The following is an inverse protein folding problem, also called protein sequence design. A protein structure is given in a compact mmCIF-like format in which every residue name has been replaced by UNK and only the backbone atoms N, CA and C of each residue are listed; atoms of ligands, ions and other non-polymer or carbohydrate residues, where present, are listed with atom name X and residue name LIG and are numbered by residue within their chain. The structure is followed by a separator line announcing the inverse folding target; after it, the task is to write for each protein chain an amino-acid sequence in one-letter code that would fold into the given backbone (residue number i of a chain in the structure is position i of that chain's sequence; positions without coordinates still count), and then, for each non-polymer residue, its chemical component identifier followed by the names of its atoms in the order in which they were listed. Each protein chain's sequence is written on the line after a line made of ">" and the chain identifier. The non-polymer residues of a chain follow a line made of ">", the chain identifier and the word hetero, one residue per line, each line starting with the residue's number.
data_IF_393320396438
#
_entry.id   IF_393320396438
#
_cell.length_a   1.000
_cell.length_b   1.000
_cell.length_c   1.000
_cell.angle_alpha   90.00
_cell.angle_beta   90.00
_cell.angle_gamma   90.00
#
_symmetry.space_group_name_H-M   'P 1'
#
loop_
_entity.id
_entity.type
_entity.pdbx_description
1 polymer ?
#
# COMPACT_ATOMS: atom_id res chain seq x y z
N UNK A 1 7.06 1.12 -11.11
CA UNK A 1 6.96 -0.37 -10.86
C UNK A 1 8.41 -0.90 -10.75
N UNK A 2 8.24 -1.33 -9.42
CA UNK A 2 9.61 -2.50 -8.85
C UNK A 2 10.36 -3.43 -10.55
N UNK A 3 11.61 -2.96 -10.73
CA UNK A 3 12.24 -4.27 -11.18
C UNK A 3 12.29 -5.24 -11.13
N UNK A 4 11.76 -6.24 -11.06
CA UNK A 4 11.56 -7.92 -10.79
C UNK A 4 13.10 -8.34 -10.98
N UNK A 5 13.93 -9.00 -10.33
CA UNK A 5 15.03 -9.74 -10.43
C UNK A 5 14.91 -11.10 -11.56
N UNK A 6 15.72 -11.19 -12.33
CA UNK A 6 15.65 -12.34 -13.58
C UNK A 6 14.92 -13.85 -12.87
N UNK A 7 15.85 -14.18 -11.27
CA UNK A 7 15.86 -15.42 -10.60
C UNK A 7 13.99 -15.16 -10.39
N UNK A 8 13.92 -14.14 -9.96
CA UNK A 8 12.32 -14.17 -9.11
C UNK A 8 11.31 -14.56 -10.60
N UNK A 9 11.45 -13.50 -11.53
CA UNK A 9 10.71 -13.56 -12.73
C UNK A 9 10.43 -15.01 -12.81
N UNK A 10 11.79 -15.93 -13.65
CA UNK A 10 11.43 -17.23 -13.61
C UNK A 10 10.63 -18.02 -13.01
N UNK A 11 10.63 -17.83 -11.29
CA UNK A 11 9.87 -18.78 -10.23
C UNK A 11 8.42 -18.29 -10.46
N UNK A 12 7.89 -16.84 -10.77
CA UNK A 12 6.73 -16.55 -10.57
C UNK A 12 6.02 -16.91 -11.89
N UNK A 13 7.00 -17.01 -12.98
CA UNK A 13 6.47 -17.50 -14.58
C UNK A 13 6.39 -19.31 -14.17
N UNK A 14 7.53 -20.23 -13.37
CA UNK A 14 6.98 -21.75 -13.26
C UNK A 14 6.27 -21.95 -12.15
N UNK A 15 5.38 -20.84 -11.09
CA UNK A 15 4.88 -21.07 -10.23
C UNK A 15 3.46 -20.95 -10.65
N UNK A 16 2.99 -19.48 -11.56
CA UNK A 16 2.21 -19.55 -12.44
C UNK A 16 1.09 -21.01 -13.27
N UNK A 17 2.00 -21.22 -14.00
CA UNK A 17 2.43 -22.77 -14.69
C UNK A 17 1.56 -23.62 -13.74
N UNK A 18 2.43 -23.95 -12.65
CA UNK A 18 2.35 -25.37 -12.19
C UNK A 18 1.37 -25.11 -11.26
N UNK A 19 0.56 -23.95 -10.44
CA UNK A 19 -0.51 -23.56 -9.69
C UNK A 19 -1.69 -23.54 -10.16
N UNK A 20 -2.14 -22.64 -11.20
CA UNK A 20 -3.12 -22.49 -12.04
C UNK A 20 -3.97 -24.24 -11.94
N UNK A 21 -3.46 -25.03 -12.65
CA UNK A 21 -3.96 -26.11 -13.24
C UNK A 21 -4.45 -26.96 -11.78
N UNK A 22 -3.37 -26.80 -10.76
CA UNK A 22 -3.58 -27.48 -9.56
C UNK A 22 -5.22 -26.94 -8.66
N UNK A 23 -4.44 -25.51 -8.70
CA UNK A 23 -6.15 -24.58 -8.09
C UNK A 23 -7.32 -25.10 -8.63
N UNK A 24 -7.16 -25.21 -10.07
CA UNK A 24 -8.89 -25.29 -11.17
C UNK A 24 -8.75 -26.83 -10.48
N UNK A 25 -8.05 -27.83 -10.81
CA UNK A 25 -8.47 -28.87 -10.12
C UNK A 25 -9.08 -29.17 -8.64
N UNK A 26 -8.26 -28.55 -7.54
CA UNK A 26 -8.69 -28.60 -6.21
C UNK A 26 -10.24 -27.82 -6.04
N UNK A 27 -10.32 -26.39 -6.96
CA UNK A 27 -11.72 -26.30 -6.89
C UNK A 27 -12.94 -27.21 -7.53
N UNK A 28 -12.34 -27.53 -8.85
CA UNK A 28 -13.51 -28.64 -9.47
C UNK A 28 -13.82 -29.86 -8.42
N UNK A 29 -13.29 -29.97 -7.73
CA UNK A 29 -13.25 -31.53 -6.33
C UNK A 29 -13.91 -30.73 -4.79
N UNK A 30 -14.24 -28.84 -5.04
CA UNK A 30 -14.39 -28.64 -3.85
C UNK A 30 -13.70 -28.99 -2.42
N UNK A 31 -12.84 -29.04 -2.56
CA UNK A 31 -11.20 -29.68 -1.30
C UNK A 31 -11.61 -28.25 -0.22
N UNK A 32 -11.53 -28.91 0.88
CA UNK A 32 -11.87 -28.06 2.26
C UNK A 32 -10.62 -26.85 2.56
N UNK A 33 -11.02 -26.51 3.40
CA UNK A 33 -10.15 -25.43 4.29
C UNK A 33 -8.54 -25.86 4.40
N UNK A 34 -8.48 -27.13 4.96
CA UNK A 34 -7.38 -27.97 5.16
C UNK A 34 -6.14 -27.94 4.14
N UNK A 35 -6.94 -28.84 3.17
CA UNK A 35 -6.56 -28.84 1.80
C UNK A 35 -6.07 -27.87 1.10
N UNK A 36 -6.65 -26.92 1.15
CA UNK A 36 -6.58 -25.29 0.25
C UNK A 36 -5.35 -24.75 1.47
N UNK A 37 -5.08 -24.62 2.63
CA UNK A 37 -4.44 -24.13 3.25
C UNK A 37 -2.44 -24.85 3.09
N UNK A 38 -2.83 -26.44 2.70
CA UNK A 38 -1.72 -27.06 2.22
C UNK A 38 -1.20 -26.75 0.48
N UNK A 39 -2.03 -26.30 -0.18
CA UNK A 39 -1.75 -25.98 -1.43
C UNK A 39 -0.92 -24.09 -1.32
N UNK A 40 -1.67 -23.78 -0.06
CA UNK A 40 -0.83 -22.85 -0.08
C UNK A 40 0.56 -22.32 0.71
N UNK A 41 0.72 -23.33 1.77
CA UNK A 41 1.98 -23.18 1.71
C UNK A 41 3.25 -23.62 1.20
N UNK A 42 2.64 -24.70 -0.10
CA UNK A 42 3.43 -24.65 -1.22
C UNK A 42 3.45 -23.42 -2.23
N UNK A 43 2.53 -23.23 -1.92
CA UNK A 43 2.64 -21.63 -3.41
C UNK A 43 3.66 -20.39 -2.04
N UNK A 44 3.42 -20.49 -1.18
CA UNK A 44 4.01 -19.46 -0.34
C UNK A 44 5.69 -19.82 -0.68
N UNK A 45 6.40 -21.02 -0.43
CA UNK A 45 7.42 -21.55 -0.78
C UNK A 45 7.75 -21.61 -2.51
N UNK A 46 6.94 -22.33 -3.19
CA UNK A 46 7.44 -22.32 -5.02
C UNK A 46 7.18 -21.11 -5.57
N UNK A 47 6.20 -20.05 -5.23
CA UNK A 47 5.89 -19.23 -5.81
C UNK A 47 6.60 -17.79 -5.05
N UNK A 48 6.29 -17.58 -3.95
CA UNK A 48 6.78 -16.39 -3.03
C UNK A 48 7.94 -16.77 -2.17
N UNK A 49 9.04 -17.50 -2.99
CA UNK A 49 10.02 -17.58 -1.88
C UNK A 49 10.28 -18.02 -0.68
N UNK A 50 9.03 -18.17 0.13
CA UNK A 50 9.20 -18.09 1.86
C UNK A 50 9.99 -19.72 1.97
N UNK A 51 10.82 -19.87 3.02
CA UNK A 51 11.43 -20.93 3.30
C UNK A 51 9.83 -21.92 4.27
N UNK A 52 9.59 -23.00 3.93
CA UNK A 52 8.59 -23.44 4.58
C UNK A 52 8.92 -23.94 5.90
N UNK A 53 10.14 -24.09 5.95
CA UNK A 53 10.10 -24.66 7.77
C UNK A 53 10.49 -23.58 8.77
N UNK A 54 11.26 -22.63 8.13
CA UNK A 54 11.63 -21.34 9.03
C UNK A 54 10.71 -20.24 8.87
N UNK A 55 10.18 -19.88 7.58
CA UNK A 55 9.21 -18.69 7.70
C UNK A 55 7.81 -18.80 7.57
N UNK A 56 7.27 -20.02 6.82
CA UNK A 56 5.94 -19.93 7.50
C UNK A 56 5.85 -21.10 8.11
N UNK A 57 4.57 -20.31 9.20
CA UNK A 57 4.14 -21.24 10.62
C UNK A 57 3.03 -21.09 10.51
N UNK A 58 2.63 -22.22 11.04
CA UNK A 58 1.25 -22.48 11.32
C UNK A 58 1.07 -22.06 12.63
N UNK A 59 0.85 -20.51 13.17
CA UNK A 59 0.93 -20.09 14.57
C UNK A 59 -0.74 -20.96 15.20
N UNK A 60 -0.08 -20.73 16.44
CA UNK A 60 -0.32 -21.72 18.26
C UNK A 60 -1.86 -20.94 18.91
N UNK A 61 -2.92 -21.73 19.20
CA UNK A 61 -3.42 -21.16 20.17
C UNK A 61 -2.96 -19.64 21.22
N UNK A 62 -4.04 -18.66 21.45
CA UNK A 62 -3.75 -17.81 22.33
C UNK A 62 -5.13 -17.38 22.25
N UNK A 63 -5.82 -17.44 22.94
CA UNK A 63 -7.18 -17.29 23.50
C UNK A 63 -8.47 -17.22 22.41
N UNK A 64 -8.31 -18.57 21.67
CA UNK A 64 -9.37 -18.81 21.16
C UNK A 64 -9.71 -17.95 19.48
N UNK A 65 -8.95 -17.60 18.76
CA UNK A 65 -8.73 -16.87 17.82
C UNK A 65 -7.53 -16.98 16.98
N UNK A 66 -7.28 -17.67 15.77
CA UNK A 66 -6.20 -18.03 14.85
C UNK A 66 -6.33 -17.35 13.67
N UNK A 67 -5.52 -17.36 13.12
CA UNK A 67 -5.05 -17.06 11.58
C UNK A 67 -4.00 -18.04 11.34
N UNK A 68 -4.71 -18.60 9.62
CA UNK A 68 -4.46 -20.65 9.44
C UNK A 68 -2.56 -20.64 9.13
N UNK A 69 -2.02 -19.52 8.86
CA UNK A 69 -1.03 -19.33 8.94
C UNK A 69 -0.06 -17.85 8.71
N UNK A 70 1.01 -17.62 9.33
CA UNK A 70 1.73 -16.58 9.32
C UNK A 70 3.29 -16.50 8.44
N UNK A 71 3.30 -15.44 7.87
CA UNK A 71 4.87 -15.39 7.12
C UNK A 71 6.33 -14.76 8.42
N UNK A 72 7.01 -15.21 8.15
CA UNK A 72 8.02 -14.49 9.23
C UNK A 72 9.27 -14.06 8.58
N UNK A 73 9.74 -12.93 8.73
CA UNK A 73 11.25 -12.42 8.13
C UNK A 73 12.14 -12.32 9.26
N UNK A 74 13.40 -12.67 9.39
CA UNK A 74 14.34 -12.83 10.28
C UNK A 74 13.44 -12.94 11.78
N UNK A 75 12.68 -13.75 11.99
CA UNK A 75 11.92 -14.23 12.78
C UNK A 75 10.68 -14.10 13.82
N UNK A 76 11.03 -12.48 12.57
CA UNK A 76 9.54 -11.58 12.72
C UNK A 76 8.42 -11.90 12.33
N UNK A 77 7.13 -11.71 12.89
CA UNK A 77 6.35 -12.30 11.93
C UNK A 77 5.50 -11.13 10.77
N UNK A 78 5.41 -10.85 9.50
CA UNK A 78 5.57 -9.61 8.48
C UNK A 78 4.06 -9.78 8.38
N UNK A 79 3.25 -11.08 8.13
CA UNK A 79 2.16 -11.05 7.61
C UNK A 79 1.15 -12.20 8.44
N UNK A 80 0.12 -11.67 8.48
CA UNK A 80 -0.91 -12.67 8.91
C UNK A 80 -2.12 -13.25 8.18
N UNK A 81 -2.08 -14.60 7.70
CA UNK A 81 -2.80 -14.96 6.49
C UNK A 81 -3.76 -16.00 6.77
N UNK A 82 -5.27 -15.63 6.74
CA UNK A 82 -6.15 -16.13 6.53
C UNK A 82 -6.42 -17.18 5.57
N UNK A 83 -7.02 -18.17 5.50
CA UNK A 83 -7.02 -19.14 4.91
C UNK A 83 -8.82 -19.61 4.48
N UNK A 84 -9.22 -19.59 3.32
CA UNK A 84 -10.83 -20.31 3.62
C UNK A 84 -10.53 -20.95 2.27
N UNK A 85 -11.90 -22.22 2.49
CA UNK A 85 -11.63 -23.28 1.07
C UNK A 85 -12.25 -22.86 -0.24
N UNK A 86 -11.52 -23.29 -1.39
CA UNK A 86 -11.22 -23.06 -1.79
C UNK A 86 -12.25 -22.56 -2.97
N UNK A 87 -13.82 -23.12 -2.24
CA UNK A 87 -14.44 -22.78 -3.39
C UNK A 87 -15.21 -22.02 -2.55
N UNK A 88 -15.01 -20.66 -1.37
CA UNK A 88 -15.90 -20.00 -0.75
C UNK A 88 -15.69 -19.14 -1.27
N UNK A 89 -16.55 -17.66 -1.93
CA UNK A 89 -16.08 -16.55 -1.72
C UNK A 89 -15.43 -15.86 -0.35
N UNK A 90 -15.13 -14.98 -0.84
CA UNK A 90 -13.79 -13.96 -0.42
C UNK A 90 -15.08 -12.61 0.12
N UNK A 91 -15.60 -12.81 1.44
CA UNK A 91 -15.76 -11.47 2.19
C UNK A 91 -15.08 -10.82 3.23
N UNK A 92 -15.65 -9.18 3.01
CA UNK A 92 -15.24 -8.14 4.29
C UNK A 92 -14.76 -9.17 5.65
N UNK A 93 -15.87 -9.54 6.42
CA UNK A 93 -16.25 -10.45 7.56
C UNK A 93 -14.93 -11.23 7.66
N UNK A 94 -14.31 -12.18 6.80
CA UNK A 94 -13.83 -12.97 6.73
C UNK A 94 -12.20 -12.66 7.33
N UNK A 95 -11.71 -11.39 7.12
CA UNK A 95 -10.27 -10.46 7.27
C UNK A 95 -10.76 -10.24 8.52
N UNK A 96 -12.32 -10.28 9.70
CA UNK A 96 -11.84 -9.84 10.44
C UNK A 96 -10.78 -9.87 11.73
N UNK A 97 -11.19 -11.40 11.83
CA UNK A 97 -10.17 -11.87 12.73
C UNK A 97 -8.80 -12.14 12.84
N UNK A 98 -8.20 -12.46 11.60
CA UNK A 98 -6.84 -11.46 10.96
C UNK A 98 -6.59 -10.16 11.35
N UNK A 99 -7.48 -9.21 11.10
CA UNK A 99 -7.01 -8.00 11.76
C UNK A 99 -6.96 -7.83 13.04
N UNK A 100 -7.95 -8.18 13.82
CA UNK A 100 -8.19 -8.07 15.22
C UNK A 100 -7.21 -8.83 15.46
N UNK A 101 -5.63 -9.71 15.17
CA UNK A 101 -5.24 -10.65 15.85
C UNK A 101 -3.50 -9.64 15.20
N UNK A 102 -3.62 -9.05 14.04
CA UNK A 102 -2.78 -8.09 13.54
C UNK A 102 -2.12 -6.77 14.56
N UNK A 103 -3.85 -6.52 14.66
CA UNK A 103 -3.32 -4.79 15.56
C UNK A 103 -2.77 -5.15 16.36
N UNK A 104 -3.09 -6.31 17.86
CA UNK A 104 -2.91 -6.79 18.47
C UNK A 104 -1.25 -7.15 18.70
N UNK A 105 -0.85 -7.88 17.78
CA UNK A 105 0.76 -7.86 17.99
C UNK A 105 1.70 -6.98 16.72
N UNK A 106 1.05 -5.78 16.25
CA UNK A 106 1.51 -4.73 16.20
C UNK A 106 2.18 -5.30 14.58
N UNK A 107 1.58 -6.49 13.70
CA UNK A 107 1.45 -6.76 12.44
C UNK A 107 0.73 -5.49 11.24
N UNK A 108 1.31 -4.79 10.76
CA UNK A 108 1.10 -4.01 9.46
C UNK A 108 0.20 -4.76 8.41
N UNK A 109 0.43 -6.23 8.22
CA UNK A 109 -0.14 -6.15 6.73
C UNK A 109 -1.00 -7.77 7.38
N UNK A 110 -2.01 -7.79 6.54
CA UNK A 110 -3.19 -9.31 6.50
C UNK A 110 -3.55 -9.86 5.19
N UNK A 111 -3.38 -10.89 4.93
CA UNK A 111 -3.71 -11.74 3.83
C UNK A 111 -4.78 -12.51 3.80
N UNK A 112 -6.22 -12.85 3.36
CA UNK A 112 -6.98 -13.43 2.77
C UNK A 112 -7.10 -14.02 1.34
N UNK A 113 -6.87 -15.42 1.28
CA UNK A 113 -6.84 -15.68 0.77
C UNK A 113 -7.86 -17.65 0.30
N UNK A 114 -8.40 -18.00 -0.81
CA UNK A 114 -8.86 -19.35 -0.60
C UNK A 114 -8.31 -20.21 -2.10
N UNK A 115 -6.94 -19.49 -2.21
CA UNK A 115 -5.92 -19.80 -3.27
C UNK A 115 -6.23 -19.48 -4.75
N UNK A 116 -7.58 -18.90 -4.86
CA UNK A 116 -7.58 -18.17 -6.35
C UNK A 116 -7.41 -17.05 -6.01
N UNK A 117 -8.47 -16.54 -5.26
CA UNK A 117 -8.49 -15.13 -4.81
C UNK A 117 -7.59 -14.52 -3.89
N UNK A 118 -6.13 -13.61 -4.06
CA UNK A 118 -5.63 -13.25 -3.07
C UNK A 118 -5.57 -11.37 -2.65
N UNK A 119 -6.42 -11.50 -1.88
CA UNK A 119 -6.41 -10.39 -0.58
C UNK A 119 -5.03 -9.79 0.03
N UNK A 120 -4.52 -8.80 -0.17
CA UNK A 120 -4.13 -8.13 1.05
C UNK A 120 -4.32 -6.70 1.27
N UNK A 121 -4.40 -6.31 2.69
CA UNK A 121 -5.02 -6.03 3.60
C UNK A 121 -3.70 -5.04 4.24
N UNK A 122 -3.98 -3.50 4.24
CA UNK A 122 -3.08 -2.87 5.03
C UNK A 122 -3.82 -2.33 6.33
N UNK A 123 -3.37 -2.55 7.74
CA UNK A 123 -3.51 -2.39 9.03
C UNK A 123 -3.44 -1.00 9.45
N UNK A 124 -4.59 -0.10 9.53
CA UNK A 124 -4.38 1.03 10.36
C UNK A 124 -4.97 0.98 11.48
N UNK A 125 -3.48 1.93 12.42
CA UNK A 125 -3.76 1.85 13.91
C UNK A 125 -4.27 2.67 14.40
N UNK A 126 -5.38 2.76 14.06
CA UNK A 126 -6.59 3.87 14.22
C UNK A 126 -7.45 3.43 15.66
N UNK A 127 -8.21 4.49 16.39
CA UNK A 127 -9.50 3.73 16.81
C UNK A 127 -10.55 4.67 16.55
N UNK A 128 -11.48 3.69 16.16
CA UNK A 128 -11.34 1.84 15.51
C UNK A 128 -10.08 1.59 14.52
N UNK A 129 -9.80 0.20 14.68
CA UNK A 129 -9.03 -0.57 13.68
C UNK A 129 -9.48 0.28 12.90
N UNK A 130 -8.80 0.32 11.85
CA UNK A 130 -9.29 0.33 10.02
C UNK A 130 -8.17 -0.65 9.15
N UNK A 131 -8.70 -0.89 8.19
CA UNK A 131 -8.10 -1.86 7.41
C UNK A 131 -8.40 -1.43 5.75
N UNK A 132 -7.17 -1.43 4.76
CA UNK A 132 -6.98 -0.80 3.37
C UNK A 132 -6.96 -2.18 2.50
N UNK A 133 -8.28 -2.46 1.48
CA UNK A 133 -7.68 -3.47 0.81
C UNK A 133 -6.37 -2.54 -0.14
N UNK A 134 -5.43 -3.39 -0.30
CA UNK A 134 -4.54 -2.83 -1.21
C UNK A 134 -3.89 -3.54 -2.41
N UNK A 135 -4.29 -4.97 -2.68
CA UNK A 135 -4.17 -5.84 -3.78
C UNK A 135 -5.58 -6.34 -3.55
N UNK A 136 -6.39 -7.20 -4.78
CA UNK A 136 -7.22 -8.15 -4.79
C UNK A 136 -7.19 -9.11 -6.11
N UNK A 137 -6.57 -10.14 -6.14
CA UNK A 137 -5.90 -10.54 -7.41
C UNK A 137 -7.08 -12.12 -7.34
N UNK A 138 -7.25 -12.12 -8.75
CA UNK A 138 -7.68 -13.87 -8.96
C UNK A 138 -6.13 -14.45 -9.61
N UNK A 139 -5.38 -15.43 -9.21
CA UNK A 139 -4.60 -16.14 -9.51
C UNK A 139 -4.72 -17.06 -10.56
N UNK A 140 -5.95 -17.37 -10.65
CA UNK A 140 -6.36 -17.89 -11.76
C UNK A 140 -6.46 -17.32 -13.08
N UNK A 141 -6.41 -16.17 -12.72
CA UNK A 141 -7.01 -14.95 -13.89
C UNK A 141 -5.50 -14.45 -14.58
N UNK A 142 -4.14 -14.62 -13.95
CA UNK A 142 -3.00 -14.14 -14.32
C UNK A 142 -2.52 -15.11 -15.76
N UNK A 143 -1.65 -13.99 -16.05
CA UNK A 143 -1.00 -14.17 -17.03
C UNK A 143 0.61 -13.87 -16.97
N UNK A 144 1.11 -15.02 -17.34
CA UNK A 144 3.12 -14.96 -17.03
C UNK A 144 3.85 -14.44 -18.17
N UNK A 145 2.71 -13.88 -19.38
CA UNK A 145 3.93 -13.07 -20.39
C UNK A 145 3.36 -12.05 -20.16
N UNK A 146 2.49 -11.37 -19.42
CA UNK A 146 2.35 -9.87 -18.75
C UNK A 146 2.96 -9.15 -17.63
N UNK A 147 3.91 -8.79 -18.20
CA UNK A 147 4.59 -7.78 -17.07
C UNK A 147 4.16 -7.56 -15.95
N UNK A 148 2.71 -7.00 -15.92
CA UNK A 148 1.88 -5.86 -14.96
C UNK A 148 1.99 -7.26 -14.11
N UNK A 149 1.31 -8.64 -14.74
CA UNK A 149 1.04 -9.66 -13.86
C UNK A 149 2.14 -10.54 -13.00
N UNK A 150 3.63 -9.97 -13.42
CA UNK A 150 4.32 -10.95 -12.92
C UNK A 150 4.80 -9.85 -11.79
N UNK A 151 4.42 -8.36 -11.81
CA UNK A 151 4.75 -7.51 -11.14
C UNK A 151 3.96 -7.27 -9.80
N UNK A 152 2.94 -7.66 -9.77
CA UNK A 152 1.76 -7.87 -9.04
C UNK A 152 2.08 -8.97 -8.19
N UNK A 153 2.48 -10.05 -8.57
CA UNK A 153 3.11 -11.03 -7.78
C UNK A 153 4.55 -10.17 -7.00
N UNK A 154 4.91 -9.95 -7.59
CA UNK A 154 6.48 -9.53 -6.91
C UNK A 154 6.25 -8.94 -5.30
N UNK A 155 4.91 -8.05 -5.41
CA UNK A 155 4.89 -7.05 -4.37
C UNK A 155 4.82 -7.83 -3.15
N UNK A 156 4.89 -8.83 -3.07
CA UNK A 156 4.40 -10.02 -1.43
C UNK A 156 5.03 -11.39 -2.10
N UNK A 157 6.16 -11.31 -2.86
CA UNK A 157 7.45 -12.08 -2.67
C UNK A 157 8.01 -11.74 -1.61
N UNK A 158 8.83 -12.99 -1.34
CA UNK A 158 9.99 -12.47 -0.02
C UNK A 158 10.60 -11.54 0.00
N UNK A 159 11.44 -11.51 -1.49
CA UNK A 159 12.14 -10.48 -1.74
C UNK A 159 11.75 -9.25 -2.11
N UNK A 160 10.81 -9.12 -2.52
CA UNK A 160 9.97 -7.69 -2.94
C UNK A 160 9.74 -7.35 -1.31
N UNK A 161 9.16 -7.99 -0.23
CA UNK A 161 8.67 -7.75 0.98
C UNK A 161 9.89 -6.92 1.70
N UNK A 162 11.16 -7.59 1.44
CA UNK A 162 12.42 -7.46 2.31
C UNK A 162 12.99 -6.04 1.81
N UNK A 163 12.49 -5.69 0.53
CA UNK A 163 12.78 -4.35 -0.04
C UNK A 163 11.55 -3.39 0.20
N UNK A 164 10.79 -3.37 0.95
CA UNK A 164 9.44 -3.17 1.54
C UNK A 164 9.08 -2.46 -0.12
N UNK A 165 8.93 -3.20 -0.94
CA UNK A 165 8.35 -3.13 -2.28
C UNK A 165 6.96 -2.99 -2.23
N UNK A 166 5.67 -3.68 -1.25
CA UNK A 166 4.57 -3.50 -1.01
C UNK A 166 4.47 -2.41 0.13
N UNK A 167 5.37 -1.93 0.73
CA UNK A 167 4.44 -0.70 0.98
C UNK A 167 5.09 0.34 0.26
N UNK A 168 5.89 0.96 -0.45
CA UNK A 168 6.33 1.45 -1.75
C UNK A 168 5.11 2.07 -2.71
N UNK A 169 4.72 0.65 -3.09
CA UNK A 169 3.23 0.31 -3.85
C UNK A 169 2.82 1.41 -3.10
N UNK A 170 1.71 0.66 -2.08
CA UNK A 170 0.77 1.50 -1.02
C UNK A 170 1.20 2.73 -1.23
N UNK A 171 2.23 3.21 -0.76
CA UNK A 171 2.66 4.49 -0.55
C UNK A 171 2.44 5.64 -2.08
N UNK A 172 2.88 4.72 -3.60
CA UNK A 172 2.33 5.51 -4.87
C UNK A 172 1.48 5.27 -4.98
N UNK A 173 0.29 3.99 -4.96
CA UNK A 173 -1.04 3.87 -4.58
C UNK A 173 -1.92 5.24 -4.17
N UNK A 174 -1.81 5.63 -3.05
CA UNK A 174 -2.01 6.47 -2.37
C UNK A 174 -1.55 7.81 -2.75
N UNK A 175 -0.56 7.70 -3.12
CA UNK A 175 -0.04 9.30 -3.68
C UNK A 175 -0.97 10.05 -4.78
N UNK A 176 -1.28 8.68 -5.77
CA UNK A 176 -2.22 8.77 -7.10
C UNK A 176 -3.84 8.59 -6.95
N UNK A 177 -4.32 8.57 -5.68
CA UNK A 177 -5.58 8.42 -5.34
C UNK A 177 -6.45 9.81 -6.07
N UNK A 178 -7.63 9.46 -6.06
CA UNK A 178 -8.38 10.74 -7.18
C UNK A 178 -8.22 11.85 -5.59
N UNK A 179 -8.31 11.58 -4.83
CA UNK A 179 -8.36 12.52 -3.35
C UNK A 179 -7.14 13.49 -3.47
N UNK A 180 -6.51 12.80 -2.97
CA UNK A 180 -4.89 13.04 -3.73
C UNK A 180 -4.74 14.48 -4.54
N UNK A 181 -5.05 13.58 -5.61
CA UNK A 181 -4.91 14.25 -6.92
C UNK A 181 -5.53 15.52 -7.15
N UNK A 182 -6.93 15.23 -6.86
CA UNK A 182 -7.86 16.49 -6.94
C UNK A 182 -7.69 17.54 -5.84
N UNK A 183 -7.62 16.85 -4.46
CA UNK A 183 -6.58 18.26 -3.57
C UNK A 183 -5.46 19.26 -4.44
N UNK A 184 -4.02 18.47 -5.10
CA UNK A 184 -3.35 19.18 -5.91
C UNK A 184 -3.60 19.76 -6.93
N UNK A 185 -4.90 19.33 -7.46
CA UNK A 185 -5.46 20.27 -9.02
C UNK A 185 -6.00 21.52 -8.27
N UNK A 186 -6.44 21.36 -7.23
CA UNK A 186 -7.24 22.60 -6.48
C UNK A 186 -6.01 23.59 -5.54
N UNK A 187 -4.40 23.47 -5.62
CA UNK A 187 -3.38 24.18 -4.90
C UNK A 187 -2.80 25.59 -6.11
N UNK A 188 -2.68 26.68 -5.30
CA UNK A 188 -2.37 27.80 -6.20
C UNK A 188 -0.84 27.56 -7.00
N UNK A 189 -0.14 26.76 -6.62
CA UNK A 189 1.05 26.79 -7.97
C UNK A 189 0.01 26.00 -8.63
N UNK A 190 -0.61 24.85 -8.66
CA UNK A 190 -1.43 24.71 -9.92
C UNK A 190 -2.36 25.20 -10.73
N UNK A 191 -3.55 25.82 -10.08
CA UNK A 191 -4.07 26.63 -9.99
C UNK A 191 -3.46 27.65 -11.06
N UNK A 192 -2.07 28.49 -10.70
CA UNK A 192 -1.19 29.09 -11.77
C UNK A 192 -0.96 28.68 -12.82
N UNK A 193 -0.41 27.76 -13.08
CA UNK A 193 -0.30 26.97 -13.94
C UNK A 193 -0.68 27.03 -15.34
N UNK A 194 -2.22 26.62 -14.53
CA UNK A 194 -3.38 26.42 -15.71
C UNK A 194 -3.99 27.55 -15.93
N UNK A 195 -3.73 28.87 -15.11
CA UNK A 195 -3.95 30.12 -15.69
C UNK A 195 -2.67 30.38 -16.77
N UNK A 196 -1.70 29.85 -16.39
CA UNK A 196 -0.94 30.59 -17.48
C UNK A 196 -1.28 30.12 -18.98
N UNK A 197 -1.44 28.67 -19.14
CA UNK A 197 -1.48 28.10 -19.85
C UNK A 197 -3.33 28.47 -20.65
N UNK A 198 -3.74 28.81 -19.75
CA UNK A 198 -5.06 29.51 -20.38
C UNK A 198 -5.02 30.51 -21.10
N UNK A 199 -3.93 31.72 -20.61
CA UNK A 199 -3.91 32.78 -20.87
C UNK A 199 -2.98 32.41 -22.26
N UNK A 200 -1.85 31.58 -22.42
CA UNK A 200 -1.46 31.29 -23.74
C UNK A 200 -2.36 30.93 -25.00
N UNK A 201 -3.45 30.59 -24.79
CA UNK A 201 -4.65 29.90 -25.52
C UNK A 201 -5.70 31.43 -25.48
N UNK A 202 -5.81 31.55 -24.69
CA UNK A 202 -6.80 33.07 -25.17
C UNK A 202 -5.96 33.84 -24.43
N UNK A 203 -5.41 35.03 -25.17
CA UNK A 203 -4.57 36.39 -24.39
C UNK A 203 -5.65 37.23 -24.17
N UNK A 204 -6.48 37.71 -24.55
CA UNK A 204 -7.33 38.61 -24.30
C UNK A 204 -8.29 38.36 -22.84
N UNK A 205 -8.21 36.90 -22.51
CA UNK A 205 -8.98 36.63 -21.93
C UNK A 205 -8.59 36.73 -20.50
N UNK A 206 -9.41 37.54 -19.12
CA UNK A 206 -8.87 38.24 -17.96
C UNK A 206 -9.25 36.73 -17.16
N UNK A 207 -8.05 35.85 -17.12
CA UNK A 207 -9.16 34.58 -16.18
C UNK A 207 -8.23 34.48 -15.02
N UNK A 208 -8.87 34.48 -13.92
CA UNK A 208 -8.50 34.29 -12.31
C UNK A 208 -8.43 32.97 -11.27
N UNK A 209 -7.32 32.77 -10.30
CA UNK A 209 -7.39 31.31 -9.84
C UNK A 209 -8.39 31.07 -9.30
N UNK A 210 -9.02 32.09 -8.67
CA UNK A 210 -10.53 31.66 -8.20
C UNK A 210 -11.64 30.90 -8.97
N UNK A 211 -12.00 31.48 -10.13
CA UNK A 211 -12.97 31.25 -11.30
C UNK A 211 -12.10 30.28 -11.83
N UNK A 212 -11.08 29.26 -12.05
CA UNK A 212 -10.57 28.11 -12.39
C UNK A 212 -10.90 27.26 -11.22
N UNK A 213 -10.78 28.15 -10.17
CA UNK A 213 -11.01 26.82 -9.05
C UNK A 213 -12.46 26.87 -9.02
N UNK A 214 -13.62 27.73 -9.59
CA UNK A 214 -14.89 27.70 -9.15
C UNK A 214 -15.17 26.35 -10.57
N UNK A 215 -14.51 26.90 -11.43
CA UNK A 215 -14.77 25.74 -12.48
C UNK A 215 -14.34 24.36 -12.16
N UNK A 216 -13.44 24.17 -11.36
CA UNK A 216 -12.46 23.01 -11.44
C UNK A 216 -13.61 22.01 -10.23
N UNK A 217 -14.11 22.86 -9.40
CA UNK A 217 -14.83 22.35 -8.16
C UNK A 217 -16.22 21.56 -8.88
N UNK A 218 -17.11 22.64 -9.58
CA UNK A 218 -18.74 22.44 -9.89
C UNK A 218 -18.64 21.81 -11.30
N UNK A 219 -17.87 21.92 -12.25
CA UNK A 219 -17.72 21.48 -13.71
C UNK A 219 -16.94 20.15 -13.97
N UNK A 220 -15.57 19.74 -13.26
CA UNK A 220 -14.99 18.84 -13.77
C UNK A 220 -14.93 18.15 -12.75
N UNK A 221 -14.17 18.05 -11.72
CA UNK A 221 -14.02 17.16 -10.32
C UNK A 221 -15.62 16.55 -9.71
N UNK A 222 -15.73 15.10 -9.75
CA UNK A 222 -16.29 14.94 -9.09
C UNK A 222 -16.79 14.95 -7.75
N UNK A 223 -18.00 15.53 -7.46
CA UNK A 223 -18.61 15.94 -5.71
C UNK A 223 -17.53 14.69 -4.67
N UNK A 224 -17.52 13.38 -5.11
CA UNK A 224 -17.11 12.46 -3.97
C UNK A 224 -15.90 12.42 -4.23
N UNK A 225 -14.97 13.29 -4.97
CA UNK A 225 -13.59 13.53 -4.84
C UNK A 225 -13.46 14.70 -3.44
N UNK A 226 -14.14 15.45 -3.69
CA UNK A 226 -13.96 17.03 -3.32
C UNK A 226 -14.46 17.08 -1.53
N UNK A 227 -15.52 16.13 -1.29
CA UNK A 227 -16.39 16.41 0.01
C UNK A 227 -15.70 14.42 0.51
N UNK A 228 -15.80 14.71 1.54
CA UNK A 228 -15.96 13.09 2.84
C UNK A 228 -14.37 13.02 3.25
N UNK A 229 -14.51 12.16 4.06
CA UNK A 229 -13.10 11.97 5.44
C UNK A 229 -11.89 11.97 4.27
N UNK A 230 -11.78 11.14 3.21
CA UNK A 230 -10.80 10.67 2.35
C UNK A 230 -10.09 12.40 1.66
N UNK A 231 -11.14 12.59 1.48
CA UNK A 231 -11.01 14.35 0.84
C UNK A 231 -10.46 15.14 1.62
N UNK A 232 -10.62 15.16 2.96
CA UNK A 232 -10.44 16.47 3.85
C UNK A 232 -9.09 15.17 4.66
N UNK A 233 -8.64 14.55 4.64
CA UNK A 233 -7.45 13.88 4.91
C UNK A 233 -6.28 14.01 3.69
N UNK A 234 -7.03 13.91 2.53
CA UNK A 234 -5.80 14.63 1.80
C UNK A 234 -5.06 15.80 1.11
N UNK A 235 -6.49 16.90 2.05
CA UNK A 235 -6.44 18.29 1.99
C UNK A 235 -5.22 18.46 2.78
N UNK A 236 -5.87 17.93 4.45
CA UNK A 236 -4.74 18.26 5.11
C UNK A 236 -3.60 17.46 5.19
N UNK A 237 -3.08 16.22 4.16
CA UNK A 237 -1.85 15.67 4.15
C UNK A 237 -1.11 17.00 3.31
N UNK A 238 -1.64 17.28 2.00
CA UNK A 238 -1.42 18.39 1.05
C UNK A 238 -0.30 19.38 1.59
N UNK A 239 -1.54 20.34 2.98
CA UNK A 239 -1.29 21.47 3.73
C UNK A 239 0.00 21.31 4.68
N UNK A 240 -0.16 20.11 5.08
CA UNK A 240 1.19 19.81 5.86
C UNK A 240 2.80 19.48 5.24
N UNK A 241 2.24 18.77 3.70
CA UNK A 241 3.42 18.84 3.13
C UNK A 241 4.37 20.12 2.74
N UNK A 242 2.98 21.25 2.37
CA UNK A 242 3.31 22.75 2.28
C UNK A 242 4.12 23.36 2.85
N UNK A 243 3.58 23.09 4.31
CA UNK A 243 4.23 24.27 5.54
C UNK A 243 5.42 23.31 5.46
N UNK A 244 5.36 22.07 5.73
CA UNK A 244 6.92 21.75 6.58
C UNK A 244 8.18 21.99 5.06
N UNK A 245 7.48 22.09 3.54
CA UNK A 245 8.54 22.71 2.66
C UNK A 245 8.65 24.19 2.49
N UNK A 246 8.01 24.71 2.97
CA UNK A 246 7.80 26.70 3.44
C UNK A 246 9.16 26.30 4.66
N UNK A 247 8.75 25.33 5.79
CA UNK A 247 10.07 25.88 7.29
C UNK A 247 11.05 25.63 6.84
N UNK A 248 11.51 24.45 5.49
CA UNK A 248 12.14 23.90 5.10
C UNK A 248 13.92 24.86 4.34
N UNK A 249 12.69 25.79 3.59
CA UNK A 249 13.00 26.58 2.66
C UNK A 249 13.19 27.96 3.66
N UNK A 250 12.95 28.33 4.89
CA UNK A 250 12.95 29.39 6.12
C UNK A 250 14.42 29.29 6.45
N UNK A 251 15.04 27.72 7.17
CA UNK A 251 15.66 26.87 7.78
C UNK A 251 17.10 27.53 6.99
N UNK A 252 17.27 26.89 5.77
CA UNK A 252 17.95 27.40 4.94
C UNK A 252 18.56 28.76 4.53
N UNK A 253 17.57 29.26 4.40
CA UNK A 253 17.60 31.12 4.37
C UNK A 253 18.20 31.89 5.82
N UNK A 254 18.48 31.30 6.72
CA UNK A 254 18.91 31.59 8.04
C UNK A 254 20.27 31.69 8.05
N UNK A 255 20.67 32.89 8.39
CA UNK A 255 22.31 32.99 8.53
C UNK A 255 23.00 32.23 9.46
N UNK A 256 24.12 32.16 9.82
CA UNK A 256 24.96 31.38 10.29
C UNK A 256 24.97 32.11 11.92
N UNK A 257 24.29 31.78 13.02
CA UNK A 257 24.59 32.12 14.04
C UNK A 257 25.94 32.78 14.74
N UNK A 258 26.36 33.82 14.49
CA UNK A 258 27.72 34.09 15.16
C UNK A 258 27.56 33.52 16.61
N UNK A 259 28.93 32.73 17.43
CA UNK A 259 28.89 32.01 18.09
C UNK A 259 29.26 33.53 19.51
N UNK A 260 28.28 33.88 20.41
CA UNK A 260 28.35 34.84 21.27
C UNK A 260 29.92 34.77 22.16
N UNK A 261 30.70 35.16 21.76
CA UNK A 261 31.93 36.04 22.11
C UNK A 261 31.83 35.96 23.66
N UNK A 262 32.45 34.83 24.35
CA UNK A 262 32.58 35.03 26.07
C UNK A 262 33.30 35.75 26.21
N UNK A 263 32.95 36.87 27.14
CA UNK A 263 33.87 38.23 27.72
C UNK A 263 34.55 37.69 28.71
N UNK A 264 36.45 37.77 28.57
CA UNK A 264 36.92 37.49 29.28
C UNK A 264 36.82 38.30 30.81
N UNK A 265 36.62 37.50 31.95
CA UNK A 265 36.56 38.61 33.32
C UNK A 265 38.03 38.93 33.77
N UNK A 266 38.30 40.61 33.45
CA UNK A 266 39.24 40.86 33.43
C UNK A 266 39.47 41.45 35.20
N UNK A 267 39.95 41.35 36.13
CA UNK A 267 40.35 41.17 37.15
C UNK A 267 40.09 42.90 37.84
N UNK A 268 39.34 42.74 38.89
CA UNK A 268 40.00 43.95 40.16
C UNK A 268 40.69 43.78 41.51
N UNK A 269 41.57 44.46 41.61
CA UNK A 269 42.46 44.24 42.61
C UNK A 269 41.98 44.43 43.66
#
# INVERSE_FOLDING_TARGET
>A
MPTVPKKVYERLVAGIKQFQPILVSARSRDVNEADTVTIIKDMLADVFGYDKYSEVTSEFAIRGNYCDLATKLNGVIATLIEVKAIGLDLKDQHVKQAVDYAANQGVDWVLLTNGMIWRVYRIQFTKPIQQELVIDVDFSCLNHKLERDIELLYLWCKEGWIRSVLGDYHTHKQALSRYVLGAVVLTEPVLDVIRRELRRLSPDARIDTDEIKSVLVSDVLKREIIEGEKADEAKKKISRAASNALRAKSAKEAPPSIPAATIPDEGAS
#
